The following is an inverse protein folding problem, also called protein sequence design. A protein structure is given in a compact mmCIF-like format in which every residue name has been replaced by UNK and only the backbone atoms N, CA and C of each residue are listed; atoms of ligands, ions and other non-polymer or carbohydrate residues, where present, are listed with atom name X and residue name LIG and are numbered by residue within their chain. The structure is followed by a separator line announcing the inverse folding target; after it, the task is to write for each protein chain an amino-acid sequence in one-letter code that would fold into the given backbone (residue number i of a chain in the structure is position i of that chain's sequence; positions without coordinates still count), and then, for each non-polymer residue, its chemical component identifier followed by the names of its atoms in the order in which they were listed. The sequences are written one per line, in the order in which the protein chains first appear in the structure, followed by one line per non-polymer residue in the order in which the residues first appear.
data_IF_354450493525
#
_entry.id   IF_354450493525
#
_cell.length_a   1.000
_cell.length_b   1.000
_cell.length_c   1.000
_cell.angle_alpha   90.00
_cell.angle_beta   90.00
_cell.angle_gamma   90.00
#
_symmetry.space_group_name_H-M   'P 1'
#
loop_
_entity.id
_entity.type
_entity.pdbx_description
1 polymer ?
#
# COMPACT_ATOMS: atom_id res chain seq x y z
N UNK A 1 -5.74 21.42 1.13
CA UNK A 1 -5.71 20.65 0.39
C UNK A 1 -6.91 19.49 1.07
N UNK A 2 -7.31 18.56 0.04
CA UNK A 2 -8.93 18.19 0.59
C UNK A 2 -8.14 16.49 1.41
N UNK A 3 -6.82 16.31 0.84
CA UNK A 3 -6.67 14.88 1.29
C UNK A 3 -5.80 15.28 2.94
N UNK A 4 -5.49 16.51 3.33
CA UNK A 4 -4.88 16.43 4.32
C UNK A 4 -6.46 16.47 5.49
N UNK A 5 -7.36 16.80 5.05
CA UNK A 5 -8.42 16.31 6.27
C UNK A 5 -9.21 14.61 6.19
N UNK A 6 -8.12 14.00 4.86
CA UNK A 6 -8.52 12.53 5.12
C UNK A 6 -7.56 11.74 6.19
N UNK A 7 -6.67 12.37 6.10
CA UNK A 7 -5.39 11.92 6.39
C UNK A 7 -5.34 11.37 7.92
N UNK A 8 -5.90 12.73 8.40
CA UNK A 8 -5.91 12.76 10.20
C UNK A 8 -7.04 11.25 10.55
N UNK A 9 -7.86 10.74 9.63
CA UNK A 9 -8.41 9.67 10.25
C UNK A 9 -8.34 8.62 9.61
N UNK A 10 -7.08 8.46 8.30
CA UNK A 10 -6.93 7.11 7.97
C UNK A 10 -5.37 6.47 8.41
N UNK A 11 -5.16 5.31 8.53
CA UNK A 11 -4.00 4.77 9.03
C UNK A 11 -3.52 4.60 8.26
N UNK A 12 -2.42 4.10 8.18
CA UNK A 12 -1.40 3.25 7.48
C UNK A 12 -1.99 2.21 6.47
N UNK A 13 -2.50 1.22 7.96
CA UNK A 13 -3.30 0.28 7.09
C UNK A 13 -4.73 0.20 5.79
N UNK A 14 -5.38 1.60 6.27
CA UNK A 14 -6.18 2.09 5.62
C UNK A 14 -5.56 2.38 4.14
N UNK A 15 -4.88 3.22 3.91
CA UNK A 15 -4.00 3.75 3.50
C UNK A 15 -3.49 2.32 2.43
N UNK A 16 -2.63 1.74 2.86
CA UNK A 16 -1.66 0.43 2.33
C UNK A 16 -3.31 -0.40 1.26
N UNK A 17 -4.40 -0.53 1.89
CA UNK A 17 -5.60 -1.26 0.97
C UNK A 17 -6.34 -0.23 0.34
N UNK A 18 -6.01 0.91 0.52
CA UNK A 18 -6.90 1.92 -1.06
C UNK A 18 -5.45 1.60 -1.77
N UNK A 19 -4.49 1.82 -1.61
CA UNK A 19 -3.44 1.51 -2.66
C UNK A 19 -3.40 0.32 -3.56
N UNK A 20 -3.54 -0.71 -2.73
CA UNK A 20 -3.75 -1.43 -3.51
C UNK A 20 -5.08 -1.92 -4.35
N UNK A 21 -6.40 -1.40 -3.78
CA UNK A 21 -7.12 -1.53 -4.79
C UNK A 21 -7.11 -0.62 -5.84
N UNK A 22 -6.47 0.64 -5.93
CA UNK A 22 -6.37 1.26 -7.04
C UNK A 22 -5.18 0.40 -7.70
N UNK A 23 -4.64 -0.27 -7.58
CA UNK A 23 -3.68 -0.78 -8.66
C UNK A 23 -4.62 -1.95 -9.78
N UNK A 24 -5.91 -2.51 -8.73
CA UNK A 24 -6.40 -3.60 -9.02
C UNK A 24 -5.71 -5.30 -9.02
N UNK A 25 -4.61 -4.94 -8.06
CA UNK A 25 -4.36 -6.72 -7.89
C UNK A 25 -4.46 -7.18 -6.40
N UNK A 26 -4.91 -8.45 -6.42
CA UNK A 26 -5.13 -9.27 -5.34
C UNK A 26 -4.57 -8.76 -4.15
N UNK A 27 -4.37 -8.78 -2.86
CA UNK A 27 -3.46 -9.57 -1.71
C UNK A 27 -2.34 -10.34 -2.16
N UNK A 28 -2.69 -11.48 -2.72
CA UNK A 28 -1.59 -12.24 -3.18
C UNK A 28 -0.40 -11.40 -4.14
N UNK A 29 -1.78 -10.76 -5.02
CA UNK A 29 -0.26 -10.53 -6.18
C UNK A 29 0.14 -9.19 -5.81
N UNK A 30 -0.19 -8.43 -4.89
CA UNK A 30 0.51 -7.18 -4.51
C UNK A 30 1.60 -7.78 -3.91
N UNK A 31 1.54 -8.65 -2.86
CA UNK A 31 2.81 -8.87 -2.18
C UNK A 31 3.54 -9.53 -3.12
N UNK A 32 3.43 -10.19 -4.05
CA UNK A 32 4.61 -10.88 -5.10
C UNK A 32 5.00 -9.68 -5.87
N UNK A 33 4.35 -8.61 -6.36
CA UNK A 33 4.77 -7.50 -6.96
C UNK A 33 6.06 -6.75 -6.13
N UNK A 34 5.98 -7.03 -5.05
CA UNK A 34 6.67 -6.50 -4.04
C UNK A 34 7.71 -7.31 -3.64
N UNK A 35 7.64 -8.57 -3.07
CA UNK A 35 8.80 -9.63 -3.18
C UNK A 35 7.90 -9.87 -1.43
N UNK A 36 7.05 -9.51 -1.06
CA UNK A 36 6.39 -9.51 0.46
C UNK A 36 5.95 -10.83 0.34
N UNK A 37 6.25 -11.82 1.98
CA UNK A 37 5.76 -13.03 1.99
C UNK A 37 3.95 -12.53 2.22
N UNK A 38 3.28 -13.42 1.66
CA UNK A 38 2.03 -13.50 1.67
C UNK A 38 1.25 -12.83 3.38
N UNK A 39 1.57 -13.30 4.21
CA UNK A 39 1.25 -13.73 5.51
C UNK A 39 1.70 -12.12 6.07
N UNK A 40 2.71 -11.47 6.33
CA UNK A 40 3.02 -10.24 6.40
C UNK A 40 1.92 -9.44 5.48
N UNK A 41 2.03 -9.38 4.16
CA UNK A 41 1.28 -7.97 4.06
C UNK A 41 -0.49 -9.02 4.45
N UNK A 42 -0.89 -9.32 4.75
CA UNK A 42 -2.08 -9.95 5.66
C UNK A 42 -2.12 -9.16 6.62
N UNK A 43 -1.16 -9.79 7.38
CA UNK A 43 -0.73 -9.26 8.72
C UNK A 43 -0.94 -7.25 8.76
N UNK A 44 -0.38 -6.74 8.01
CA UNK A 44 -0.74 -5.00 7.80
C UNK A 44 -2.05 -4.79 7.73
N UNK A 45 -2.92 -5.74 6.44
CA UNK A 45 -4.10 -5.03 6.31
C UNK A 45 -5.67 -5.68 7.02
N UNK A 46 -4.94 -6.53 8.11
CA UNK A 46 -5.82 -6.84 8.90
C UNK A 46 -5.24 -6.36 10.56
N UNK A 47 -3.96 -5.40 10.57
CA UNK A 47 -4.00 -4.78 11.67
C UNK A 47 -2.87 -5.27 12.27
N UNK A 48 -2.74 -6.54 12.40
CA UNK A 48 -1.84 -7.22 13.25
C UNK A 48 -0.62 -6.60 13.67
N UNK A 49 -0.17 -6.61 12.45
CA UNK A 49 1.28 -5.65 12.91
C UNK A 49 0.92 -4.59 12.06
N UNK A 50 2.15 -3.64 12.18
CA UNK A 50 2.38 -2.25 11.86
C UNK A 50 3.33 -2.03 11.08
N UNK A 51 3.07 -1.58 9.61
CA UNK A 51 3.86 -1.35 8.86
C UNK A 51 4.24 0.11 9.08
N UNK A 52 5.85 -0.54 8.70
CA UNK A 52 7.14 0.91 8.75
C UNK A 52 6.20 1.66 8.02
N UNK A 53 6.61 3.26 8.62
CA UNK A 53 5.88 4.44 7.29
C UNK A 53 6.93 4.46 6.03
N UNK A 54 8.21 4.02 6.27
CA UNK A 54 9.15 4.13 5.25
C UNK A 54 8.93 3.14 4.30
N UNK A 55 8.30 2.21 4.32
CA UNK A 55 8.27 1.24 4.15
C UNK A 55 6.98 1.49 2.81
N UNK A 56 5.73 1.94 3.44
CA UNK A 56 4.84 2.58 2.85
C UNK A 56 5.17 3.24 1.98
N UNK A 57 5.97 4.40 2.26
CA UNK A 57 6.36 5.47 0.68
C UNK A 57 7.06 4.97 -0.09
N UNK A 58 8.18 3.95 0.02
CA UNK A 58 8.60 2.92 -0.88
C UNK A 58 7.84 2.51 -2.21
N UNK A 59 7.03 1.73 -1.40
CA UNK A 59 5.88 0.94 -2.49
C UNK A 59 4.98 2.09 -3.17
N UNK A 60 4.71 3.07 -2.62
CA UNK A 60 4.13 4.16 -2.99
C UNK A 60 4.38 4.91 -4.17
N UNK A 61 6.16 5.09 -4.22
CA UNK A 61 7.17 5.90 -5.20
C UNK A 61 7.31 4.53 -6.26
N UNK A 62 7.23 3.50 -6.02
CA UNK A 62 7.57 2.35 -7.10
C UNK A 62 5.96 2.52 -7.60
N UNK A 63 4.82 2.21 -7.63
CA UNK A 63 4.19 2.52 -7.91
C UNK A 63 3.91 3.56 -8.87
N UNK A 64 4.01 4.93 -8.65
CA UNK A 64 3.55 5.79 -9.43
C UNK A 64 4.35 5.82 -10.34
N UNK A 65 5.80 4.79 -10.60
CA UNK A 65 6.93 5.18 -11.39
C UNK A 65 7.11 4.58 -12.65
N UNK A 66 6.44 3.05 -12.21
CA UNK A 66 6.29 2.22 -12.80
C UNK A 66 4.68 2.32 -13.87
N UNK A 67 3.54 3.41 -13.13
CA UNK A 67 2.45 3.59 -13.47
C UNK A 67 3.15 4.10 -14.34
N UNK A 68 3.88 5.42 -14.73
CA UNK A 68 3.90 6.33 -15.18
C UNK A 68 4.68 5.93 -16.72
N UNK A 69 5.74 4.59 -16.30
CA UNK A 69 6.43 3.98 -17.17
C UNK A 69 5.67 3.23 -18.17
N UNK A 70 4.41 3.06 -17.73
CA UNK A 70 3.77 2.12 -18.61
C UNK A 70 2.90 2.92 -20.01
N UNK A 71 3.12 3.99 -20.03
CA UNK A 71 2.83 5.00 -21.05
C UNK A 71 3.52 5.18 -22.26
#
# INVERSE_FOLDING_TARGET
MEWCAGIGLMTLKDRLIKMRRETGLSRKEFAEYFGIPYRTMQDWELGNRQMPEYLFRLMEYKIQIERASER
#
